data_IF_121544823767
#
_entry.id   IF_121544823767
#
_cell.length_a   1.000
_cell.length_b   1.000
_cell.length_c   1.000
_cell.angle_alpha   90.00
_cell.angle_beta   90.00
_cell.angle_gamma   90.00
#
_symmetry.space_group_name_H-M   'P 1'
#
loop_
_entity.id
_entity.type
_entity.pdbx_description
1 polymer ?
#
# COMPACT_ATOMS: atom_id res chain seq x y z
N UNK A 1 -13.53 -12.24 -6.59
CA UNK A 1 -12.07 -12.69 -7.30
C UNK A 1 -11.55 -13.29 -6.53
N UNK A 2 -11.07 -14.41 -6.69
CA UNK A 2 -9.96 -15.26 -5.85
C UNK A 2 -8.59 -15.69 -6.42
N UNK A 3 -7.83 -14.90 -6.28
CA UNK A 3 -6.27 -15.02 -6.72
C UNK A 3 -5.29 -16.13 -6.43
N UNK A 4 -6.05 -16.75 -4.89
CA UNK A 4 -5.58 -17.98 -4.04
C UNK A 4 -4.69 -19.26 -4.97
N UNK A 5 -5.33 -19.21 -6.24
CA UNK A 5 -4.27 -20.46 -7.05
C UNK A 5 -2.83 -19.71 -7.58
N UNK A 6 -2.32 -18.32 -7.15
CA UNK A 6 -1.19 -17.75 -8.00
C UNK A 6 -0.40 -18.07 -6.96
N UNK A 7 0.89 -18.30 -7.35
CA UNK A 7 2.45 -18.14 -6.76
C UNK A 7 2.55 -16.65 -5.56
N UNK A 8 2.51 -16.32 -4.58
CA UNK A 8 3.22 -15.25 -3.91
C UNK A 8 3.72 -14.05 -4.57
N UNK A 9 4.77 -14.76 -5.22
CA UNK A 9 5.83 -14.31 -5.99
C UNK A 9 5.31 -13.57 -7.59
N UNK A 10 4.92 -14.24 -8.10
CA UNK A 10 4.50 -14.21 -9.39
C UNK A 10 3.21 -12.75 -9.36
N UNK A 11 2.52 -12.71 -8.13
CA UNK A 11 1.26 -12.16 -7.78
C UNK A 11 2.05 -10.47 -7.69
N UNK A 12 3.16 -10.43 -6.77
CA UNK A 12 3.89 -9.37 -6.38
C UNK A 12 4.35 -8.59 -7.60
N UNK A 13 4.98 -9.65 -8.31
CA UNK A 13 6.11 -9.10 -9.39
C UNK A 13 4.85 -8.87 -10.25
N UNK A 14 4.03 -8.82 -10.44
CA UNK A 14 2.63 -8.37 -11.76
C UNK A 14 2.03 -7.53 -11.19
N UNK A 15 1.84 -7.12 -9.90
CA UNK A 15 1.32 -5.89 -8.92
C UNK A 15 2.50 -4.58 -8.98
N UNK A 16 3.71 -5.07 -8.98
CA UNK A 16 4.77 -3.91 -8.89
C UNK A 16 4.94 -3.18 -10.30
N UNK A 17 4.90 -4.43 -11.57
CA UNK A 17 4.82 -3.89 -13.02
C UNK A 17 3.74 -2.93 -13.51
N UNK A 18 2.89 -3.72 -13.11
CA UNK A 18 1.44 -2.24 -12.80
C UNK A 18 1.24 -1.42 -12.03
N UNK A 19 1.62 -1.09 -10.42
CA UNK A 19 2.21 0.21 -9.99
C UNK A 19 3.38 0.93 -10.68
N UNK A 20 4.42 0.45 -11.21
CA UNK A 20 5.27 1.23 -12.04
C UNK A 20 4.58 2.48 -13.16
N UNK A 21 3.06 2.04 -13.76
CA UNK A 21 2.27 2.77 -14.97
C UNK A 21 1.17 3.31 -13.93
N UNK A 22 1.01 3.13 -12.41
CA UNK A 22 -0.15 3.77 -11.83
C UNK A 22 0.57 5.03 -11.56
N UNK A 23 -0.62 6.55 -11.78
CA UNK A 23 -0.03 7.37 -11.13
C UNK A 23 -0.28 7.35 -9.53
N UNK A 24 0.94 7.93 -8.93
CA UNK A 24 0.65 8.15 -7.49
C UNK A 24 -0.17 8.64 -6.64
N UNK A 25 -0.25 9.62 -7.39
CA UNK A 25 -1.32 10.48 -6.47
C UNK A 25 -3.05 10.38 -6.78
N UNK A 26 -3.32 9.25 -7.73
CA UNK A 26 -4.23 8.66 -7.98
C UNK A 26 -4.19 7.18 -6.35
N UNK A 27 -3.41 6.42 -6.61
CA UNK A 27 -3.53 5.64 -5.44
C UNK A 27 -3.27 6.12 -4.58
N UNK A 28 -2.74 7.67 -3.90
CA UNK A 28 -2.85 7.98 -2.56
C UNK A 28 -4.33 8.71 -2.37
N UNK A 29 -4.78 9.12 -3.17
CA UNK A 29 -5.75 9.78 -3.27
C UNK A 29 -7.05 8.44 -2.71
N UNK A 30 -6.96 7.22 -3.44
CA UNK A 30 -7.78 6.09 -3.32
C UNK A 30 -7.50 5.73 -1.83
N UNK A 31 -6.14 5.54 -1.23
CA UNK A 31 -6.18 5.26 0.03
C UNK A 31 -6.74 6.06 0.89
N UNK A 32 -6.47 7.63 0.97
CA UNK A 32 -6.63 8.36 1.68
C UNK A 32 -8.56 8.45 1.72
N UNK A 33 -9.12 8.04 0.56
CA UNK A 33 -10.65 7.79 0.76
C UNK A 33 -11.29 6.87 1.74
N UNK A 34 -10.26 5.54 1.36
CA UNK A 34 -10.45 4.08 2.27
C UNK A 34 -9.66 4.07 3.54
N UNK A 35 -9.14 4.95 4.20
CA UNK A 35 -8.33 4.48 5.40
C UNK A 35 -9.24 4.35 6.48
N UNK A 36 -10.70 5.10 6.19
CA UNK A 36 -11.43 5.35 7.34
C UNK A 36 -12.37 3.61 7.52
N UNK A 37 -12.34 3.19 5.76
CA UNK A 37 -13.54 1.99 5.63
C UNK A 37 -12.59 0.52 5.90
N UNK A 38 -10.88 0.60 6.35
CA UNK A 38 -10.53 -0.47 6.36
C UNK A 38 -10.36 -1.16 7.44
N UNK A 39 -10.64 -2.13 7.36
CA UNK A 39 -11.03 -3.00 8.72
C UNK A 39 -9.61 -2.79 9.60
N UNK A 40 -9.53 -3.15 10.77
CA UNK A 40 -8.38 -3.11 11.85
C UNK A 40 -6.93 -3.37 11.31
N UNK A 41 -6.90 -5.08 10.73
CA UNK A 41 -6.10 -5.52 10.28
C UNK A 41 -5.58 -5.14 9.15
N UNK A 42 -5.89 -4.72 7.67
CA UNK A 42 -5.97 -4.17 6.72
C UNK A 42 -5.23 -2.91 6.91
N UNK A 43 -5.72 -2.31 7.84
CA UNK A 43 -5.37 -1.03 8.21
C UNK A 43 -3.77 -1.07 8.81
N UNK A 44 -3.65 -2.07 9.47
CA UNK A 44 -2.49 -2.35 10.49
C UNK A 44 -1.29 -2.56 9.64
N UNK A 45 -1.32 -3.59 8.69
CA UNK A 45 -0.72 -4.10 7.13
C UNK A 45 -0.68 -2.74 6.47
N UNK A 46 -1.40 -1.87 6.70
CA UNK A 46 -1.20 -1.01 5.30
C UNK A 46 0.04 0.24 5.84
N UNK A 47 -0.46 0.08 6.92
CA UNK A 47 0.82 1.68 7.68
C UNK A 47 2.06 0.87 8.00
N UNK A 48 2.01 -0.81 8.26
CA UNK A 48 3.60 -1.18 8.35
C UNK A 48 4.21 -1.89 7.14
N UNK A 49 2.95 -1.29 5.59
CA UNK A 49 3.76 -1.80 4.37
C UNK A 49 4.36 -0.25 4.28
N UNK A 50 3.74 1.26 4.71
CA UNK A 50 4.30 2.59 4.87
C UNK A 50 5.41 2.49 5.47
N UNK A 51 5.83 1.78 6.73
CA UNK A 51 6.64 1.79 8.07
C UNK A 51 7.45 1.58 7.54
N UNK A 52 7.79 0.28 6.63
CA UNK A 52 8.58 -0.64 5.83
C UNK A 52 9.34 0.06 4.58
N UNK A 53 8.71 0.64 3.73
CA UNK A 53 9.26 1.68 2.96
C UNK A 53 9.91 2.83 3.07
N UNK A 54 9.64 3.18 4.19
CA UNK A 54 10.75 4.37 4.65
C UNK A 54 11.68 3.57 5.24
N UNK A 55 11.79 2.63 5.97
CA UNK A 55 13.01 1.81 6.53
C UNK A 55 13.88 1.32 5.37
N UNK A 56 13.26 0.77 4.01
CA UNK A 56 13.76 0.48 2.81
C UNK A 56 15.09 1.61 2.60
N UNK A 57 14.65 2.63 2.48
CA UNK A 57 15.13 4.05 2.28
C UNK A 57 16.06 4.83 3.36
N UNK A 58 16.34 3.91 4.56
CA UNK A 58 16.83 4.35 5.60
C UNK A 58 16.30 4.99 6.59
N UNK A 59 15.30 5.36 6.53
CA UNK A 59 14.55 6.30 7.46
C UNK A 59 13.57 5.15 8.31
N UNK A 60 13.71 5.71 9.51
CA UNK A 60 12.88 5.23 10.90
C UNK A 60 11.74 5.27 11.10
N UNK A 61 10.98 4.61 11.56
CA UNK A 61 9.21 4.80 11.66
C UNK A 61 8.85 5.74 12.98
N UNK A 62 10.01 6.12 13.39
CA UNK A 62 9.93 6.96 14.58
C UNK A 62 10.24 8.43 13.55
N UNK A 63 11.47 8.37 12.92
CA UNK A 63 11.52 9.59 11.95
C UNK A 63 10.74 10.21 10.72
N UNK A 64 9.61 8.61 10.46
CA UNK A 64 8.25 8.72 9.30
C UNK A 64 7.54 9.54 10.04
N UNK A 65 7.30 9.14 11.64
CA UNK A 65 5.93 9.49 12.41
C UNK A 65 6.32 10.94 12.54
N UNK A 66 7.49 11.59 12.63
CA UNK A 66 7.83 13.07 13.39
C UNK A 66 8.31 13.60 11.81
N UNK A 67 8.35 13.31 10.81
CA UNK A 67 8.18 13.62 9.46
C UNK A 67 7.16 14.20 8.74
N UNK A 68 5.89 13.66 9.08
CA UNK A 68 4.46 13.63 9.29
C UNK A 68 3.52 14.16 10.69
N UNK A 69 4.59 15.01 11.27
CA UNK A 69 3.48 15.99 12.36
C UNK A 69 2.43 15.26 12.96
N UNK A 70 3.44 14.17 13.55
CA UNK A 70 2.14 13.06 14.76
C UNK A 70 3.21 12.15 15.28
N UNK A 71 2.74 11.18 15.98
CA UNK A 71 3.12 9.86 16.81
C UNK A 71 2.94 8.53 15.99
N UNK A 72 3.80 7.41 16.80
CA UNK A 72 3.67 6.13 16.18
C UNK A 72 1.88 5.74 17.18
N UNK A 73 2.36 6.12 18.12
CA UNK A 73 0.59 5.84 19.59
C UNK A 73 -0.35 6.27 19.00
N UNK A 74 0.23 8.20 18.27
CA UNK A 74 -1.57 8.44 17.09
C UNK A 74 -1.89 7.89 16.21
N UNK A 75 -0.67 6.92 15.43
CA UNK A 75 -1.10 6.35 14.64
C UNK A 75 -1.66 5.18 14.61
N UNK A 76 -1.16 4.55 15.96
CA UNK A 76 -1.92 2.39 16.08
C UNK A 76 -2.99 2.89 16.55
N UNK A 77 -3.39 4.40 17.78
CA UNK A 77 -4.73 4.88 18.34
C UNK A 77 -5.44 4.86 17.34
N UNK A 78 -5.20 4.98 15.96
CA UNK A 78 -6.38 5.45 14.89
C UNK A 78 -6.52 6.65 15.03
N UNK A 79 -6.09 7.72 16.08
CA UNK A 79 -6.86 8.99 16.13
C UNK A 79 -7.10 9.87 14.63
N UNK A 80 -8.08 10.44 14.77
CA UNK A 80 -8.37 11.31 13.62
C UNK A 80 -7.00 12.16 13.12
N UNK A 81 -7.14 11.61 11.60
CA UNK A 81 -5.91 12.82 11.21
C UNK A 81 -4.56 12.22 11.21
N UNK A 82 -4.24 10.94 12.16
CA UNK A 82 -2.83 10.71 12.45
C UNK A 82 -2.33 9.60 11.04
N UNK A 83 -3.28 8.70 10.32
CA UNK A 83 -2.57 8.21 9.27
C UNK A 83 -3.19 8.86 8.18
N UNK A 84 -3.44 9.97 8.08
CA UNK A 84 -3.85 10.90 6.65
C UNK A 84 -2.59 11.71 6.76
N UNK A 85 -2.33 12.04 8.08
CA UNK A 85 -0.85 13.08 8.34
C UNK A 85 0.07 11.78 7.65
N UNK A 86 0.72 10.85 8.53
CA UNK A 86 1.39 9.75 7.75
C UNK A 86 1.51 9.34 5.98
N UNK A 87 -0.16 9.61 5.66
CA UNK A 87 -0.02 9.77 3.86
C UNK A 87 0.21 10.59 3.53
N UNK A 88 -0.37 11.76 3.90
CA UNK A 88 0.12 13.07 3.02
C UNK A 88 2.02 13.35 2.98
N UNK A 89 2.44 12.93 4.28
CA UNK A 89 4.27 12.64 4.46
C UNK A 89 4.80 11.83 3.70
N UNK A 90 4.05 10.62 3.47
CA UNK A 90 4.51 9.52 2.36
C UNK A 90 4.18 10.27 0.85
N UNK A 91 3.32 10.53 0.47
CA UNK A 91 2.96 11.99 -0.88
C UNK A 91 4.36 12.71 -1.04
N UNK A 92 4.48 13.43 0.07
CA UNK A 92 6.10 14.09 -0.01
C UNK A 92 7.55 13.18 -0.93
N UNK A 93 7.53 12.11 -0.53
CA UNK A 93 8.30 10.94 -0.58
C UNK A 93 8.15 10.33 -2.42
N UNK A 94 8.90 10.77 -2.96
CA UNK A 94 8.73 10.21 -4.46
C UNK A 94 8.49 8.64 -4.58
N UNK A 95 7.82 7.88 -4.89
CA UNK A 95 7.24 6.47 -5.44
C UNK A 95 7.03 5.59 -4.09
N UNK A 96 6.89 6.22 -3.02
CA UNK A 96 6.83 5.96 -1.41
C UNK A 96 5.40 4.74 -1.42
N UNK A 97 4.74 5.32 -1.96
CA UNK A 97 2.98 5.12 -2.24
C UNK A 97 3.43 3.86 -2.69
N UNK A 98 3.56 3.64 -3.88
CA UNK A 98 3.91 2.57 -5.10
C UNK A 98 4.83 1.24 -4.35
N UNK A 99 5.66 1.70 -3.31
CA UNK A 99 7.06 0.69 -3.16
C UNK A 99 5.40 0.19 -1.63
N UNK A 100 5.33 0.74 -0.92
CA UNK A 100 4.47 0.29 0.23
C UNK A 100 3.27 -0.29 -0.08
N UNK A 101 2.47 -0.19 -1.83
CA UNK A 101 1.43 -1.05 -2.22
C UNK A 101 2.36 -2.45 -2.31
N UNK A 102 3.32 -2.56 -3.40
CA UNK A 102 3.79 -3.80 -3.35
C UNK A 102 4.66 -4.75 -2.25
N UNK A 103 4.62 -3.88 -1.30
CA UNK A 103 5.09 -4.49 -0.06
C UNK A 103 3.81 -5.11 0.84
N UNK A 104 2.72 -4.28 0.39
CA UNK A 104 1.76 -5.00 1.45
C UNK A 104 1.08 -6.04 0.52
N UNK A 105 1.19 -6.25 -0.84
CA UNK A 105 0.80 -6.97 -1.15
C UNK A 105 2.08 -8.51 -1.50
N UNK A 106 3.11 -8.05 -1.59
CA UNK A 106 4.07 -9.18 -1.12
C UNK A 106 4.12 -9.88 0.06
N UNK A 107 3.67 -8.94 1.15
CA UNK A 107 3.35 -9.88 2.61
C UNK A 107 2.28 -10.17 3.08
N UNK A 108 1.03 -9.55 2.54
CA UNK A 108 -0.13 -9.92 2.50
C UNK A 108 -1.24 -10.13 1.46
N UNK A 109 -0.66 -11.03 0.42
CA UNK A 109 -1.36 -11.33 -0.74
C UNK A 109 -2.92 -11.52 -0.59
N UNK A 110 -3.48 -12.12 0.18
CA UNK A 110 -4.53 -11.90 0.52
C UNK A 110 -5.46 -10.65 0.54
N UNK A 111 -5.13 -9.66 0.86
CA UNK A 111 -5.28 -7.85 0.96
C UNK A 111 -5.48 -7.58 -0.29
N UNK A 112 -5.12 -8.33 -1.62
CA UNK A 112 -5.27 -7.65 -2.99
C UNK A 112 -6.79 -6.77 -3.53
N UNK A 113 -7.71 -7.38 -2.66
CA UNK A 113 -8.77 -7.28 -2.92
C UNK A 113 -9.33 -5.19 -2.55
N UNK A 114 -8.46 -5.06 -1.41
CA UNK A 114 -8.75 -3.76 -1.24
C UNK A 114 -7.70 -2.91 -2.13
N UNK A 115 -7.10 -3.41 -2.83
CA UNK A 115 -6.01 -2.33 -3.74
C UNK A 115 -7.23 -1.75 -4.45
N UNK A 116 -6.71 -0.49 -5.59
CA UNK A 116 -8.46 0.00 -6.16
C UNK A 116 -8.64 -0.82 -7.65
N UNK A 117 -10.00 -1.01 -7.93
CA UNK A 117 -10.90 -2.06 -8.63
C UNK A 117 -9.78 -1.89 -9.91
N UNK A 118 -9.32 -0.65 -10.77
CA UNK A 118 -8.64 -0.93 -11.91
C UNK A 118 -7.23 -1.77 -11.72
N UNK A 119 -6.75 -1.80 -10.69
CA UNK A 119 -5.48 -2.54 -10.66
C UNK A 119 -5.68 -4.01 -10.27
N UNK A 120 -6.64 -4.29 -9.76
CA UNK A 120 -7.46 -5.65 -9.17
C UNK A 120 -8.30 -6.59 -11.13
N UNK A 121 -8.87 -5.38 -11.95
CA UNK A 121 -9.34 -5.79 -13.22
C UNK A 121 -7.58 -5.69 -13.96
N UNK A 122 -6.86 -5.34 -14.14
CA UNK A 122 -5.68 -5.18 -15.08
C UNK A 122 -4.91 -6.58 -14.31
N UNK A 123 -4.93 -6.34 -12.90
CA UNK A 123 -4.07 -7.96 -12.51
C UNK A 123 -5.15 -9.01 -13.05
N UNK A 124 -6.38 -9.08 -12.82
CA UNK A 124 -6.58 -10.50 -13.48
C UNK A 124 -6.70 -10.75 -15.16
N UNK A 125 -6.58 -9.99 -16.08
CA UNK A 125 -6.71 -10.09 -17.15
C UNK A 125 -4.76 -10.01 -17.58
N UNK A 126 -3.89 -9.65 -16.80
CA UNK A 126 -2.60 -10.02 -17.14
C UNK A 126 -2.35 -11.68 -16.59
N UNK A 127 -3.28 -12.11 -15.59
CA UNK A 127 -3.10 -13.35 -14.86
C UNK A 127 -3.99 -14.42 -15.45
N UNK A 128 -4.49 -14.06 -16.73
CA UNK A 128 -5.32 -14.94 -17.39
C UNK A 128 -5.22 -14.88 -18.84
N UNK A 129 -4.09 -13.93 -19.25
CA UNK A 129 -3.63 -14.27 -20.54
C UNK A 129 -2.09 -14.99 -20.53
N UNK A 130 -2.41 -16.51 -21.43
CA UNK A 130 -1.52 -17.12 -21.69
C UNK A 130 -0.05 -16.27 -22.16
N UNK A 131 1.06 -16.38 -20.96
CA UNK A 131 2.56 -16.13 -21.32
C UNK A 131 2.49 -16.79 -22.93
N UNK A 132 2.83 -15.87 -24.11
CA UNK A 132 3.07 -15.96 -25.54
C UNK A 132 4.18 -16.15 -25.35
#
# INVERSE_FOLDING_TARGET
>A
MSFGNVPAGILAGTVEKLLAKTDEDDLAAFYESELSKMPSDVFAAFLEAIFAAFRERGESSEDAAEGARTTLDRIAAREDGAARALLAYARTNPDLIREATALLVARRPDLIGILPSALQTALAERLTQPTA
#
